data_IF_664994400628
#
_entry.id   IF_664994400628
#
_cell.length_a   1.000
_cell.length_b   1.000
_cell.length_c   1.000
_cell.angle_alpha   90.00
_cell.angle_beta   90.00
_cell.angle_gamma   90.00
#
_symmetry.space_group_name_H-M   'P 1'
#
loop_
_entity.id
_entity.type
_entity.pdbx_description
1 polymer ?
#
# COMPACT_ATOMS: atom_id res chain seq x y z
N UNK A 1 36.86 -6.10 -10.92
CA UNK A 1 36.27 -5.37 -9.49
C UNK A 1 35.34 -4.39 -9.87
N UNK A 2 34.21 -4.71 -11.13
CA UNK A 2 33.33 -3.62 -11.01
C UNK A 2 31.72 -4.54 -11.20
N UNK A 3 31.26 -4.56 -10.00
CA UNK A 3 29.93 -5.33 -9.86
C UNK A 3 29.41 -5.36 -8.53
N UNK A 4 29.16 -4.06 -7.34
CA UNK A 4 28.00 -3.88 -6.44
C UNK A 4 27.72 -2.60 -5.90
N UNK A 5 28.03 -1.66 -6.59
CA UNK A 5 27.35 -1.02 -6.64
C UNK A 5 25.98 -0.54 -7.41
N UNK A 6 25.27 -1.46 -7.99
CA UNK A 6 24.10 -1.88 -8.65
C UNK A 6 22.44 -1.59 -8.19
N UNK A 7 22.73 -2.03 -7.03
CA UNK A 7 21.73 -2.41 -5.96
C UNK A 7 21.05 -1.44 -4.73
N UNK A 8 22.05 -0.28 -5.04
CA UNK A 8 21.38 0.77 -4.24
C UNK A 8 20.53 2.18 -5.12
N UNK A 9 20.62 1.77 -5.96
CA UNK A 9 19.71 3.04 -7.12
C UNK A 9 18.12 2.38 -7.16
N UNK A 10 17.85 1.25 -6.09
CA UNK A 10 15.82 1.62 -5.83
C UNK A 10 15.54 2.09 -4.90
N UNK A 11 16.12 3.05 -4.08
CA UNK A 11 15.83 3.57 -2.76
C UNK A 11 15.51 5.35 -2.81
N UNK A 12 16.00 5.43 -3.76
CA UNK A 12 15.96 7.26 -4.28
C UNK A 12 15.35 7.87 -5.06
N UNK A 13 14.24 8.60 -5.59
CA UNK A 13 13.67 8.51 -6.66
C UNK A 13 14.80 9.35 -7.56
N UNK A 14 14.98 9.67 -9.07
CA UNK A 14 15.94 10.69 -9.97
C UNK A 14 15.73 12.09 -9.23
N UNK A 15 14.74 12.12 -8.76
CA UNK A 15 14.37 13.63 -7.92
C UNK A 15 15.21 14.00 -6.43
N UNK A 16 15.22 13.20 -6.09
CA UNK A 16 15.83 13.26 -4.96
C UNK A 16 17.41 13.61 -4.87
N UNK A 17 17.59 12.55 -6.37
CA UNK A 17 19.26 12.73 -6.80
C UNK A 17 19.77 13.91 -7.47
N UNK A 18 18.54 14.75 -8.11
CA UNK A 18 18.81 15.79 -8.45
C UNK A 18 18.63 16.92 -7.42
N UNK A 19 17.91 16.70 -6.05
CA UNK A 19 17.86 17.23 -5.04
C UNK A 19 19.03 17.61 -4.20
N UNK A 20 20.08 16.82 -4.16
CA UNK A 20 20.80 16.44 -3.67
C UNK A 20 22.60 16.94 -4.30
N UNK A 21 22.50 17.12 -5.46
CA UNK A 21 23.52 17.40 -6.90
C UNK A 21 23.42 19.41 -6.92
N UNK A 22 21.42 19.30 -6.54
CA UNK A 22 21.57 20.85 -6.78
C UNK A 22 22.15 21.55 -5.22
N UNK A 23 21.90 20.87 -3.87
CA UNK A 23 22.28 20.97 -2.45
C UNK A 23 23.99 21.35 -2.59
N UNK A 24 24.37 20.59 -3.43
CA UNK A 24 26.15 20.68 -4.05
C UNK A 24 26.47 22.13 -3.97
N UNK A 25 26.05 22.96 -4.26
CA UNK A 25 26.46 24.28 -4.58
C UNK A 25 26.00 25.23 -3.69
N UNK A 26 25.80 24.91 -2.64
CA UNK A 26 25.18 25.33 -1.27
C UNK A 26 26.50 25.16 -0.38
N UNK A 27 27.77 25.69 -0.59
CA UNK A 27 29.09 25.51 0.87
C UNK A 27 28.26 26.17 1.97
N UNK A 28 27.83 26.07 2.94
CA UNK A 28 27.87 26.72 4.24
C UNK A 28 27.46 25.96 5.39
N UNK A 29 27.89 25.00 6.05
CA UNK A 29 27.94 24.24 7.54
C UNK A 29 26.26 24.04 7.68
N UNK A 30 25.76 22.98 7.13
CA UNK A 30 24.49 22.38 7.59
C UNK A 30 25.23 21.26 8.68
N UNK A 31 24.60 20.76 9.41
CA UNK A 31 25.20 19.94 10.76
C UNK A 31 24.22 18.97 10.07
N UNK A 32 24.93 17.25 10.71
CA UNK A 32 24.92 15.96 10.10
C UNK A 32 23.26 15.92 10.50
N UNK A 33 22.66 14.68 9.77
CA UNK A 33 21.64 14.20 9.90
C UNK A 33 20.33 15.06 8.97
N UNK A 34 19.90 14.84 7.67
CA UNK A 34 18.93 14.41 6.99
C UNK A 34 18.78 12.85 7.48
N UNK A 35 18.35 13.10 8.37
CA UNK A 35 17.37 11.54 8.80
C UNK A 35 16.36 10.55 7.32
N UNK A 36 16.60 9.66 7.47
CA UNK A 36 15.75 8.74 6.52
C UNK A 36 14.39 8.49 6.97
N UNK A 37 13.52 9.20 6.20
CA UNK A 37 12.22 9.52 6.31
C UNK A 37 11.67 7.78 7.69
N UNK A 38 10.99 8.17 8.55
CA UNK A 38 10.22 7.05 9.29
C UNK A 38 9.12 7.41 9.47
N UNK A 39 8.54 6.08 8.63
CA UNK A 39 7.38 5.76 8.15
C UNK A 39 6.91 5.27 9.55
N UNK A 40 5.23 5.37 10.30
CA UNK A 40 4.28 5.11 10.68
C UNK A 40 2.85 5.32 10.20
N UNK A 41 2.08 4.24 10.73
CA UNK A 41 0.91 3.83 10.90
C UNK A 41 -0.15 4.74 11.77
N UNK A 42 -0.95 5.35 11.20
CA UNK A 42 -2.49 5.54 11.93
C UNK A 42 -3.50 5.39 11.43
N UNK A 43 -4.63 5.64 12.50
CA UNK A 43 -5.86 5.20 12.26
C UNK A 43 -6.71 6.43 11.80
N UNK A 44 -7.56 6.59 11.03
CA UNK A 44 -8.38 7.63 10.46
C UNK A 44 -9.93 7.12 10.59
N UNK A 45 -10.70 7.76 10.68
CA UNK A 45 -12.15 7.71 10.71
C UNK A 45 -12.74 8.63 9.79
N UNK A 46 -13.87 8.24 9.00
CA UNK A 46 -14.70 9.00 8.32
C UNK A 46 -16.23 8.74 8.20
N UNK A 47 -16.94 9.68 7.50
CA UNK A 47 -18.37 10.14 7.58
C UNK A 47 -18.61 9.15 6.05
N UNK A 48 -17.84 8.76 4.78
CA UNK A 48 -17.85 8.29 3.51
C UNK A 48 -16.08 8.17 3.14
N UNK A 49 -16.47 7.00 2.33
CA UNK A 49 -15.07 6.66 2.15
C UNK A 49 -14.04 7.59 1.28
N UNK A 50 -14.25 8.66 1.18
CA UNK A 50 -13.63 9.91 0.16
C UNK A 50 -13.31 10.67 1.10
N UNK A 51 -13.83 10.65 2.78
CA UNK A 51 -13.11 11.38 3.64
C UNK A 51 -12.80 11.50 4.98
N UNK A 52 -11.94 11.24 5.13
CA UNK A 52 -10.90 10.56 6.28
C UNK A 52 -10.59 12.17 7.31
N UNK A 53 -10.06 11.49 8.59
CA UNK A 53 -9.57 12.41 9.68
C UNK A 53 -9.05 11.55 10.19
N UNK A 54 -7.90 12.43 11.44
CA UNK A 54 -7.30 11.30 12.47
C UNK A 54 -8.52 10.97 13.57
N UNK A 55 -8.54 9.88 13.92
CA UNK A 55 -9.44 9.57 15.10
C UNK A 55 -9.35 10.23 16.33
N UNK A 56 -9.99 10.79 17.04
CA UNK A 56 -10.03 11.70 17.77
C UNK A 56 -9.84 11.23 18.74
N UNK A 57 -9.97 9.68 19.09
CA UNK A 57 -9.48 8.88 20.68
C UNK A 57 -8.41 7.99 20.03
N UNK A 58 -7.46 8.14 19.24
CA UNK A 58 -6.64 7.48 18.80
C UNK A 58 -5.56 8.12 19.20
N UNK A 59 -4.54 7.90 19.64
CA UNK A 59 -3.30 8.39 19.73
C UNK A 59 -2.29 8.09 18.84
N UNK A 60 -2.27 8.73 17.28
CA UNK A 60 -1.62 8.72 16.47
C UNK A 60 0.12 9.01 16.53
N UNK A 61 0.93 8.26 15.84
CA UNK A 61 0.90 7.11 15.15
C UNK A 61 0.31 5.89 15.73
N UNK A 62 -0.47 4.86 15.68
CA UNK A 62 -0.46 3.67 16.52
C UNK A 62 0.28 2.72 16.43
N UNK A 63 1.17 2.45 15.54
CA UNK A 63 2.19 1.67 15.18
C UNK A 63 3.44 2.18 14.31
N UNK A 64 4.92 2.55 15.51
CA UNK A 64 6.12 2.30 14.83
C UNK A 64 6.92 2.02 14.83
N UNK A 65 8.34 2.08 14.19
CA UNK A 65 9.50 1.48 13.93
C UNK A 65 9.74 0.42 15.50
N UNK A 66 9.44 1.63 16.70
CA UNK A 66 10.03 1.13 17.93
C UNK A 66 9.33 0.17 18.17
N UNK A 67 8.13 0.09 17.88
CA UNK A 67 6.52 -1.21 18.33
C UNK A 67 7.52 -2.83 18.60
N UNK A 68 8.34 -2.51 17.06
CA UNK A 68 8.50 -3.96 16.27
C UNK A 68 9.70 -4.74 17.25
N UNK A 69 9.58 -5.90 17.86
CA UNK A 69 10.29 -6.37 18.93
C UNK A 69 11.27 -7.47 18.62
N UNK A 70 10.67 -8.24 17.26
CA UNK A 70 11.38 -9.45 16.71
C UNK A 70 13.01 -9.11 16.33
N UNK A 71 13.02 -7.40 15.28
CA UNK A 71 13.96 -7.29 14.12
C UNK A 71 14.02 -5.85 15.13
N UNK A 72 15.28 -5.13 14.41
CA UNK A 72 15.37 -4.33 14.32
C UNK A 72 14.56 -3.09 13.18
N UNK A 73 13.72 -2.47 12.96
CA UNK A 73 13.29 -1.63 12.20
C UNK A 73 13.62 -0.12 11.71
N UNK A 74 13.81 -0.09 10.34
CA UNK A 74 13.98 1.29 9.92
C UNK A 74 12.55 2.20 9.89
N UNK A 75 11.48 1.00 9.44
CA UNK A 75 10.04 1.55 9.79
C UNK A 75 9.54 0.76 9.15
N UNK A 76 7.61 1.04 9.26
CA UNK A 76 6.58 0.34 8.88
C UNK A 76 5.52 1.16 8.44
N UNK A 77 4.64 0.49 7.00
CA UNK A 77 3.98 1.14 5.89
C UNK A 77 3.43 0.13 5.52
N UNK A 78 2.11 0.67 4.77
CA UNK A 78 1.14 -0.15 3.65
C UNK A 78 0.08 -0.93 4.77
N UNK A 79 -0.02 -0.23 5.21
CA UNK A 79 -1.11 -1.29 6.50
C UNK A 79 -2.37 -1.69 5.54
N UNK A 80 -2.71 -3.35 5.71
CA UNK A 80 -3.54 -3.37 5.32
C UNK A 80 -4.75 -4.04 7.04
N UNK A 81 -5.78 -4.31 6.96
CA UNK A 81 -6.84 -4.84 8.14
C UNK A 81 -7.98 -5.58 7.88
N UNK A 82 -8.27 -6.53 8.24
CA UNK A 82 -9.73 -7.38 8.77
C UNK A 82 -9.83 -7.13 9.92
N UNK A 83 -11.50 -7.03 9.50
CA UNK A 83 -12.12 -7.65 11.05
C UNK A 83 -12.40 -9.08 10.97
N UNK A 84 -11.89 -9.24 11.76
CA UNK A 84 -12.59 -11.23 12.02
C UNK A 84 -12.97 -10.98 13.49
N UNK A 85 -14.70 -11.51 13.58
CA UNK A 85 -15.47 -11.48 14.63
C UNK A 85 -15.48 -9.94 15.44
N UNK A 86 -14.70 -10.16 16.71
CA UNK A 86 -14.51 -9.29 17.73
C UNK A 86 -13.15 -8.53 17.25
N UNK A 87 -12.20 -8.79 16.88
CA UNK A 87 -10.88 -8.34 16.67
C UNK A 87 -10.30 -7.92 15.30
N UNK A 88 -9.96 -6.46 15.50
CA UNK A 88 -8.85 -6.45 13.88
C UNK A 88 -7.35 -6.92 14.11
N UNK A 89 -6.89 -7.04 12.66
CA UNK A 89 -5.98 -7.41 12.45
C UNK A 89 -5.19 -6.86 11.66
N UNK A 90 -4.33 -6.62 11.74
CA UNK A 90 -3.53 -5.84 11.09
C UNK A 90 -2.34 -6.04 10.61
N UNK A 91 -1.89 -5.92 9.12
CA UNK A 91 -0.50 -6.65 8.68
C UNK A 91 -0.19 -5.15 7.80
N UNK A 92 1.39 -5.34 7.54
CA UNK A 92 1.82 -4.31 7.44
C UNK A 92 3.56 -4.75 6.88
N UNK A 93 4.38 -4.16 6.02
CA UNK A 93 5.48 -3.50 5.90
C UNK A 93 6.47 -3.74 7.48
N UNK A 94 7.36 -4.13 7.49
CA UNK A 94 8.56 -4.07 8.41
C UNK A 94 9.52 -3.99 7.23
N UNK A 95 10.45 -2.77 7.30
CA UNK A 95 11.82 -2.87 6.86
C UNK A 95 12.69 -3.28 7.80
N UNK A 96 13.39 -4.36 7.51
CA UNK A 96 14.02 -4.98 8.15
C UNK A 96 15.52 -4.58 8.73
N UNK A 97 16.31 -3.92 8.97
CA UNK A 97 17.23 -3.20 9.05
C UNK A 97 18.69 -4.48 8.88
N UNK A 98 18.15 -5.59 9.34
CA UNK A 98 19.20 -6.74 9.26
C UNK A 98 19.77 -7.16 7.75
N UNK A 99 18.83 -7.38 7.50
CA UNK A 99 18.11 -8.22 6.07
C UNK A 99 18.55 -7.09 4.84
N UNK A 100 17.77 -5.79 5.46
CA UNK A 100 17.45 -4.87 4.33
C UNK A 100 16.47 -5.00 3.73
N UNK A 101 15.31 -5.63 3.47
CA UNK A 101 14.00 -5.39 3.32
C UNK A 101 13.22 -5.62 3.54
N UNK A 102 11.57 -5.53 3.16
CA UNK A 102 10.29 -5.78 4.05
C UNK A 102 10.15 -6.80 3.99
N UNK A 103 9.50 -6.86 5.30
CA UNK A 103 8.74 -8.19 5.78
C UNK A 103 7.30 -7.81 6.18
N UNK A 104 5.94 -8.82 6.32
CA UNK A 104 5.03 -8.65 6.71
C UNK A 104 4.94 -8.65 8.39
N UNK A 105 4.66 -7.93 9.10
CA UNK A 105 4.24 -7.47 10.42
C UNK A 105 2.89 -7.89 10.60
N UNK A 106 2.30 -8.12 11.78
CA UNK A 106 1.07 -8.29 12.28
C UNK A 106 0.92 -7.53 13.85
N UNK A 107 -0.32 -6.65 13.80
CA UNK A 107 -0.93 -6.25 15.06
C UNK A 107 -2.15 -6.44 15.04
N UNK A 108 -2.63 -6.97 16.67
CA UNK A 108 -4.04 -6.81 16.88
C UNK A 108 -4.94 -6.15 17.79
N UNK A 109 -5.92 -5.73 17.28
CA UNK A 109 -6.60 -4.62 18.05
C UNK A 109 -8.27 -4.85 18.45
N UNK A 110 -8.46 -5.17 19.81
CA UNK A 110 -10.37 -5.69 19.56
C UNK A 110 -11.14 -4.15 19.56
N UNK A 111 -10.31 -3.20 19.35
CA UNK A 111 -10.88 -1.96 19.60
C UNK A 111 -11.01 -0.96 18.23
N UNK A 112 -9.99 -1.50 17.45
CA UNK A 112 -9.15 -0.56 16.54
C UNK A 112 -8.73 0.87 16.95
N UNK A 113 -8.41 1.03 18.26
CA UNK A 113 -7.98 2.36 19.20
C UNK A 113 -6.62 1.77 19.32
N UNK A 114 -6.08 0.85 20.15
CA UNK A 114 -4.89 0.38 20.50
C UNK A 114 -4.42 -1.12 19.94
N UNK A 115 -3.54 -0.69 19.45
CA UNK A 115 -2.87 -1.66 18.78
C UNK A 115 -1.68 -2.58 19.46
N UNK A 116 -1.75 -3.79 19.89
CA UNK A 116 -0.62 -4.86 20.21
C UNK A 116 0.07 -5.63 18.69
N UNK A 117 0.95 -5.26 18.93
CA UNK A 117 2.31 -5.43 18.03
C UNK A 117 2.30 -7.54 18.12
N UNK A 118 2.63 -8.34 17.56
CA UNK A 118 2.52 -8.96 17.59
C UNK A 118 4.30 -9.88 17.01
N UNK A 119 3.89 -10.47 15.94
CA UNK A 119 5.35 -10.86 15.26
C UNK A 119 5.20 -10.58 13.95
N UNK A 120 6.56 -10.79 13.02
CA UNK A 120 6.73 -10.96 11.72
C UNK A 120 6.00 -12.39 11.04
N UNK A 121 5.01 -12.43 10.19
CA UNK A 121 4.02 -13.34 10.12
C UNK A 121 4.43 -13.80 8.31
N UNK A 122 4.83 -13.21 7.84
CA UNK A 122 5.54 -13.69 6.45
C UNK A 122 6.52 -13.05 6.02
N UNK A 123 7.46 -13.27 5.90
CA UNK A 123 9.32 -12.85 5.21
C UNK A 123 9.74 -13.91 4.01
N UNK A 124 10.45 -13.47 2.92
CA UNK A 124 10.84 -14.36 2.00
C UNK A 124 11.72 -13.92 1.21
N UNK A 125 12.56 -14.20 0.37
CA UNK A 125 14.36 -14.08 0.02
C UNK A 125 14.33 -12.74 -0.58
N UNK A 126 13.12 -12.29 -1.34
CA UNK A 126 13.20 -10.97 -1.79
C UNK A 126 12.11 -9.75 -0.82
N UNK A 127 12.19 -8.87 -1.14
CA UNK A 127 11.70 -7.61 -0.59
C UNK A 127 9.71 -7.77 -0.59
N UNK A 128 9.62 -7.59 0.69
CA UNK A 128 7.39 -7.84 0.79
C UNK A 128 7.22 -6.45 1.38
N UNK A 129 6.06 -5.56 0.63
CA UNK A 129 5.59 -4.79 1.29
C UNK A 129 3.71 -4.46 0.65
N UNK A 130 3.32 -3.55 0.89
CA UNK A 130 1.51 -3.57 0.07
C UNK A 130 0.89 -5.29 0.82
N UNK A 131 1.03 -5.35 1.77
CA UNK A 131 0.02 -6.50 2.01
C UNK A 131 -1.47 -6.63 1.73
N UNK A 132 -1.62 -6.56 0.77
CA UNK A 132 -3.63 -6.52 0.73
C UNK A 132 -3.83 -7.99 1.05
N UNK A 133 -4.61 -7.62 2.39
CA UNK A 133 -5.12 -8.99 3.05
C UNK A 133 -6.85 -9.21 2.65
N UNK A 134 -7.61 -10.17 2.62
CA UNK A 134 -8.81 -10.05 2.36
C UNK A 134 -9.52 -11.46 2.44
N UNK A 135 -10.59 -12.00 3.01
CA UNK A 135 -11.51 -12.99 3.07
C UNK A 135 -12.13 -13.84 2.10
N UNK A 136 -12.13 -14.83 1.39
CA UNK A 136 -12.77 -15.36 0.19
C UNK A 136 -13.09 -16.97 0.46
N UNK A 137 -14.82 -17.06 0.76
CA UNK A 137 -15.01 -18.15 0.87
C UNK A 137 -14.77 -18.93 2.52
N UNK A 138 -14.62 -18.03 3.41
CA UNK A 138 -14.08 -18.26 4.81
C UNK A 138 -13.00 -18.59 5.10
N UNK A 139 -12.12 -18.34 4.33
CA UNK A 139 -10.48 -18.22 3.66
C UNK A 139 -9.80 -17.26 3.93
N UNK A 140 -8.67 -16.72 4.63
CA UNK A 140 -7.90 -15.59 4.23
C UNK A 140 -6.52 -15.58 3.15
N UNK A 141 -6.60 -14.59 2.64
CA UNK A 141 -5.70 -14.62 1.41
C UNK A 141 -4.93 -12.97 1.64
N UNK A 142 -3.23 -13.81 1.17
CA UNK A 142 -2.64 -11.92 1.26
C UNK A 142 -2.09 -11.69 -0.21
N UNK A 143 -2.43 -10.81 -1.06
CA UNK A 143 -1.01 -10.41 -2.17
C UNK A 143 -0.61 -9.39 -2.03
N UNK A 144 1.12 -9.81 -1.27
CA UNK A 144 1.63 -8.87 -0.89
C UNK A 144 2.75 -7.84 -2.24
N UNK A 145 2.94 -6.80 -2.78
CA UNK A 145 3.76 -6.58 -3.32
C UNK A 145 5.05 -7.69 -3.78
N UNK A 146 5.15 -8.25 -4.54
CA UNK A 146 6.42 -9.24 -4.54
C UNK A 146 7.34 -8.57 -6.37
N UNK A 147 7.62 -7.53 -6.41
CA UNK A 147 8.14 -6.69 -7.67
C UNK A 147 9.39 -7.65 -8.05
N UNK A 148 10.14 -8.06 -7.00
CA UNK A 148 11.58 -8.41 -7.40
C UNK A 148 11.09 -10.26 -7.02
N UNK A 149 10.30 -10.68 -6.88
CA UNK A 149 9.55 -12.01 -7.57
C UNK A 149 9.61 -12.16 -9.15
N UNK A 150 8.69 -10.72 -9.54
CA UNK A 150 8.33 -10.64 -11.36
C UNK A 150 6.96 -11.71 -10.98
N UNK A 151 6.14 -11.32 -10.20
CA UNK A 151 4.95 -11.93 -10.26
C UNK A 151 4.29 -11.81 -9.33
N UNK A 152 2.77 -11.52 -8.73
CA UNK A 152 1.70 -11.15 -7.97
C UNK A 152 1.83 -12.75 -6.70
N UNK A 153 2.14 -12.44 -6.31
CA UNK A 153 2.10 -14.00 -5.46
C UNK A 153 0.87 -14.25 -4.56
N UNK A 154 -0.14 -15.41 -4.69
CA UNK A 154 -1.32 -15.36 -3.53
C UNK A 154 -0.46 -16.38 -2.48
N UNK A 155 -0.85 -15.84 -1.68
CA UNK A 155 -0.56 -16.46 -0.15
C UNK A 155 -1.71 -16.66 0.67
N UNK A 156 -2.50 -17.72 1.03
CA UNK A 156 -3.18 -18.05 1.72
C UNK A 156 -2.93 -18.73 3.36
N UNK A 157 -3.24 -17.99 4.72
CA UNK A 157 -3.48 -18.51 5.42
C UNK A 157 -3.80 -19.61 6.29
N UNK A 158 -2.83 -20.47 6.58
CA UNK A 158 -2.57 -21.97 6.95
C UNK A 158 -2.96 -22.00 8.71
N UNK A 159 -2.97 -21.12 8.82
CA UNK A 159 -3.45 -20.67 10.50
C UNK A 159 -3.40 -19.28 10.92
N UNK A 160 -4.67 -18.71 10.80
CA UNK A 160 -5.01 -17.27 10.60
C UNK A 160 -4.83 -16.47 12.20
N UNK A 161 -4.15 -15.43 12.23
CA UNK A 161 -3.49 -14.83 11.77
C UNK A 161 -2.14 -15.03 11.25
N UNK A 162 -1.73 -15.78 11.92
CA UNK A 162 -0.44 -16.32 12.07
C UNK A 162 0.75 -16.66 11.01
N UNK A 163 0.18 -17.80 10.59
CA UNK A 163 0.95 -18.79 9.24
C UNK A 163 0.51 -18.16 7.79
N UNK A 164 1.09 -17.90 6.71
CA UNK A 164 1.06 -17.79 5.83
C UNK A 164 1.98 -19.16 4.71
N UNK A 165 0.92 -19.58 3.62
CA UNK A 165 1.31 -20.53 2.82
C UNK A 165 1.28 -19.76 1.20
N UNK A 166 2.27 -19.77 0.69
CA UNK A 166 2.27 -20.09 -1.00
C UNK A 166 1.26 -20.67 -1.59
N UNK A 167 0.68 -19.75 -2.50
CA UNK A 167 -0.73 -21.00 -2.94
C UNK A 167 -0.03 -21.23 -4.52
N UNK A 168 -0.28 -19.98 -5.26
CA UNK A 168 -0.04 -19.57 -6.44
C UNK A 168 0.87 -18.08 -6.81
N UNK A 169 1.07 -18.08 -8.47
CA UNK A 169 1.46 -17.00 -8.90
C UNK A 169 0.23 -16.41 -10.07
N UNK A 170 -0.46 -15.43 -9.56
CA UNK A 170 -1.48 -15.01 -9.79
C UNK A 170 -1.30 -14.28 -11.44
N UNK A 171 -0.24 -13.68 -11.83
CA UNK A 171 0.21 -13.00 -12.77
C UNK A 171 1.93 -13.19 -12.60
N UNK A 172 2.58 -13.71 -14.29
CA UNK A 172 4.03 -13.92 -13.50
C UNK A 172 4.63 -13.13 -15.14
N UNK A 173 6.07 -12.31 -14.90
CA UNK A 173 6.69 -12.36 -15.84
C UNK A 173 7.22 -10.85 -16.30
N UNK A 174 6.81 -9.63 -15.43
CA UNK A 174 6.81 -8.69 -15.04
C UNK A 174 6.90 -7.99 -13.62
N UNK A 175 7.62 -6.72 -13.43
CA UNK A 175 7.58 -6.20 -12.42
C UNK A 175 6.26 -5.81 -12.09
N UNK A 176 5.79 -5.97 -11.11
CA UNK A 176 4.13 -5.92 -10.13
C UNK A 176 4.46 -4.78 -9.13
N UNK A 177 3.83 -3.50 -8.90
CA UNK A 177 4.11 -2.95 -7.59
C UNK A 177 2.30 -2.56 -7.15
N UNK A 178 2.17 -2.72 -5.55
CA UNK A 178 1.16 -2.47 -4.87
C UNK A 178 0.00 -3.18 -6.05
N UNK A 179 -0.37 -4.79 -5.79
CA UNK A 179 -1.50 -5.20 -6.68
C UNK A 179 -2.70 -4.89 -5.70
N UNK A 180 -3.74 -4.18 -5.92
CA UNK A 180 -5.03 -4.10 -5.46
C UNK A 180 -6.08 -4.80 -6.20
N UNK A 181 -6.58 -6.50 -5.38
CA UNK A 181 -7.65 -6.84 -5.76
C UNK A 181 -8.63 -6.74 -5.12
N UNK A 182 -9.94 -7.17 -6.18
CA UNK A 182 -11.57 -6.97 -5.22
C UNK A 182 -12.49 -7.97 -6.56
N UNK A 183 -13.58 -8.25 -6.06
CA UNK A 183 -14.44 -8.86 -6.51
C UNK A 183 -15.62 -8.09 -6.42
N UNK A 184 -16.49 -7.83 -8.16
CA UNK A 184 -17.21 -7.54 -8.58
C UNK A 184 -18.22 -7.63 -9.81
N UNK A 185 -19.11 -7.56 -9.71
CA UNK A 185 -20.33 -8.50 -10.89
C UNK A 185 -19.58 -10.06 -11.03
N UNK A 186 -19.10 -10.67 -9.80
CA UNK A 186 -18.83 -12.27 -9.69
C UNK A 186 -18.02 -12.64 -10.38
N UNK A 187 -16.83 -11.24 -10.42
CA UNK A 187 -15.83 -11.45 -11.14
C UNK A 187 -14.14 -11.24 -10.20
N UNK A 188 -12.94 -11.32 -10.59
CA UNK A 188 -11.69 -11.61 -9.53
C UNK A 188 -11.63 -9.64 -10.92
N UNK A 189 -10.51 -8.54 -10.10
CA UNK A 189 -10.22 -7.48 -11.00
C UNK A 189 -9.02 -7.17 -10.16
N UNK A 190 -8.22 -6.79 -10.79
CA UNK A 190 -6.75 -6.79 -10.17
C UNK A 190 -6.06 -5.60 -11.21
N UNK A 191 -5.85 -4.49 -10.16
CA UNK A 191 -5.14 -3.48 -10.35
C UNK A 191 -3.22 -3.43 -10.19
N UNK A 192 -2.74 -2.83 -10.74
CA UNK A 192 -1.24 -3.54 -10.66
C UNK A 192 -0.36 -2.55 -11.36
N UNK A 193 0.66 -1.40 -10.71
CA UNK A 193 1.55 -0.88 -11.68
C UNK A 193 2.66 -1.64 -11.72
N UNK A 194 3.03 -1.18 -12.96
CA UNK A 194 4.15 -2.15 -14.27
C UNK A 194 5.09 -1.70 -14.90
N UNK A 195 5.63 -0.51 -14.24
CA UNK A 195 6.40 0.57 -15.14
C UNK A 195 7.87 -0.06 -14.20
N UNK A 196 8.85 -0.51 -15.25
CA UNK A 196 9.93 -1.25 -14.87
C UNK A 196 10.84 -0.33 -14.35
N UNK A 197 10.92 0.95 -14.25
CA UNK A 197 11.86 2.05 -14.25
C UNK A 197 11.10 2.91 -12.98
N UNK A 198 10.37 2.29 -12.46
CA UNK A 198 10.01 2.70 -11.04
C UNK A 198 9.19 4.40 -11.24
N UNK A 199 8.93 4.57 -12.82
CA UNK A 199 8.41 6.05 -12.57
C UNK A 199 6.88 6.31 -12.32
N UNK A 200 6.41 4.88 -11.38
CA UNK A 200 4.78 4.98 -10.85
C UNK A 200 4.13 5.23 -11.57
N UNK A 201 3.69 5.42 -13.34
CA UNK A 201 3.05 5.78 -13.94
C UNK A 201 1.83 4.58 -15.24
N UNK A 202 2.50 3.92 -14.80
CA UNK A 202 1.46 2.67 -15.93
C UNK A 202 0.96 1.82 -15.00
N UNK A 203 -0.61 2.14 -14.85
CA UNK A 203 -1.54 1.48 -14.43
C UNK A 203 -2.25 0.21 -15.29
N UNK A 204 -2.13 -1.14 -15.21
CA UNK A 204 -2.26 -2.48 -15.68
C UNK A 204 -3.61 -2.83 -14.87
N UNK A 205 -4.58 -3.63 -15.43
CA UNK A 205 -6.14 -4.15 -15.04
C UNK A 205 -5.67 -5.28 -15.62
N UNK A 206 -6.35 -6.43 -14.80
CA UNK A 206 -6.79 -8.09 -15.02
C UNK A 206 -7.62 -8.44 -14.54
N UNK A 207 -8.33 -9.55 -14.89
CA UNK A 207 -9.15 -10.10 -14.64
C UNK A 207 -9.33 -11.50 -14.62
N UNK A 208 -10.31 -12.34 -13.47
CA UNK A 208 -10.31 -13.92 -14.11
C UNK A 208 -11.72 -14.08 -13.35
N UNK A 209 -12.02 -15.97 -13.52
CA UNK A 209 -13.40 -15.94 -12.99
C UNK A 209 -12.83 -16.85 -11.79
N UNK A 210 -12.19 -17.04 -11.63
CA UNK A 210 -11.83 -17.91 -10.06
C UNK A 210 -10.53 -16.81 -9.92
N UNK A 211 -10.29 -17.65 -8.17
CA UNK A 211 -9.13 -16.30 -7.48
C UNK A 211 -7.52 -16.82 -8.35
N UNK A 212 -7.47 -18.25 -8.09
CA UNK A 212 -6.66 -18.76 -8.97
C UNK A 212 -6.18 -18.92 -10.63
N UNK A 213 -7.20 -17.67 -10.88
CA UNK A 213 -6.96 -17.83 -12.38
C UNK A 213 -7.96 -18.78 -13.27
N UNK A 214 -7.77 -18.40 -14.64
CA UNK A 214 -6.60 -17.91 -15.45
C UNK A 214 -6.89 -16.72 -15.33
N UNK A 215 -5.69 -15.66 -15.57
CA UNK A 215 -5.96 -14.54 -15.36
C UNK A 215 -5.86 -13.33 -16.54
N UNK A 216 -6.41 -12.67 -17.03
CA UNK A 216 -6.28 -12.40 -18.35
C UNK A 216 -6.02 -10.71 -18.14
N UNK A 217 -4.96 -9.89 -19.36
CA UNK A 217 -4.98 -8.82 -18.99
C UNK A 217 -6.09 -8.10 -19.70
N UNK A 218 -6.48 -7.14 -19.26
CA UNK A 218 -7.58 -6.75 -20.06
C UNK A 218 -7.54 -5.78 -21.52
N UNK A 219 -8.48 -5.63 -22.00
CA UNK A 219 -8.08 -5.37 -23.48
C UNK A 219 -7.70 -3.80 -23.57
N UNK A 220 -7.95 -3.07 -22.52
CA UNK A 220 -7.60 -1.47 -22.33
C UNK A 220 -6.39 -1.10 -21.68
N UNK A 221 -6.07 -2.01 -20.93
CA UNK A 221 -4.53 -2.06 -20.22
C UNK A 221 -3.24 -1.94 -21.52
N UNK A 222 -2.53 -0.51 -21.29
CA UNK A 222 -2.66 -0.44 -19.79
C UNK A 222 -3.23 1.24 -19.96
N UNK A 223 -4.46 1.04 -18.81
CA UNK A 223 -5.32 1.90 -18.47
C UNK A 223 -5.09 3.21 -18.07
N UNK A 224 -3.39 3.18 -17.46
CA UNK A 224 -3.22 4.65 -17.45
C UNK A 224 -1.75 4.50 -17.55
N UNK A 225 -0.99 5.10 -18.47
CA UNK A 225 0.18 5.15 -19.04
C UNK A 225 0.84 6.48 -19.40
N UNK A 226 2.01 6.46 -18.46
CA UNK A 226 2.86 7.97 -18.59
C UNK A 226 2.14 9.35 -17.61
N UNK A 227 1.68 8.43 -16.38
CA UNK A 227 0.88 9.63 -15.20
C UNK A 227 0.74 9.14 -13.85
N UNK A 228 1.70 9.67 -13.66
CA UNK A 228 2.58 9.50 -11.99
C UNK A 228 1.48 9.60 -10.81
N UNK A 229 0.79 10.89 -11.23
CA UNK A 229 -0.29 11.09 -10.27
C UNK A 229 -1.32 10.47 -9.83
N UNK A 230 -1.69 9.26 -10.97
CA UNK A 230 -3.23 8.63 -10.84
C UNK A 230 -2.63 7.13 -10.81
N UNK A 231 -2.03 6.57 -11.72
CA UNK A 231 -1.40 5.06 -12.01
C UNK A 231 -1.11 4.32 -10.34
N UNK A 232 0.10 4.82 -9.92
CA UNK A 232 0.42 3.87 -8.60
C UNK A 232 -0.91 3.46 -7.91
N UNK A 233 -1.63 2.00 -7.19
CA UNK A 233 -2.49 1.94 -6.14
C UNK A 233 -2.30 2.33 -5.27
N UNK A 234 -3.37 2.67 -3.91
CA UNK A 234 -2.77 3.18 -3.06
C UNK A 234 -3.74 2.38 -1.67
N UNK A 235 -4.19 1.41 -1.95
CA UNK A 235 -4.69 0.70 -1.10
C UNK A 235 -6.10 -0.24 -1.94
N UNK A 236 -6.91 -0.45 -0.21
CA UNK A 236 -8.21 -1.41 -0.55
C UNK A 236 -9.25 -0.83 -1.52
N UNK A 237 -9.39 -1.52 -2.95
CA UNK A 237 -10.74 -0.92 -3.42
C UNK A 237 -11.79 -1.06 -2.93
N UNK A 238 -12.85 -0.10 -2.66
CA UNK A 238 -14.15 0.10 -2.10
C UNK A 238 -15.09 -0.63 -2.96
N UNK A 239 -15.82 -1.39 -2.48
CA UNK A 239 -16.99 -1.70 -3.86
C UNK A 239 -18.21 -1.29 -2.82
N UNK A 240 -19.19 -0.55 -3.09
CA UNK A 240 -20.16 -0.49 -2.07
C UNK A 240 -21.33 -0.70 -3.40
N UNK A 241 -22.12 -1.33 -3.69
CA UNK A 241 -23.41 -1.96 -4.45
C UNK A 241 -22.88 -1.47 -5.62
N UNK A 242 -23.31 -0.77 -7.13
CA UNK A 242 -22.90 -0.64 -7.82
C UNK A 242 -22.05 0.53 -8.14
N UNK A 243 -21.34 1.17 -6.52
CA UNK A 243 -20.35 1.97 -6.35
C UNK A 243 -18.71 1.57 -6.33
N UNK A 244 -17.63 1.57 -7.52
CA UNK A 244 -16.65 1.02 -6.93
C UNK A 244 -15.59 2.31 -6.65
N UNK A 245 -14.85 2.48 -5.95
CA UNK A 245 -13.89 3.36 -5.57
C UNK A 245 -12.21 3.22 -5.45
N UNK A 246 -11.42 3.32 -6.41
CA UNK A 246 -9.91 3.15 -6.62
C UNK A 246 -9.23 4.56 -5.56
N UNK A 247 -8.34 3.76 -4.95
CA UNK A 247 -7.14 4.47 -4.05
C UNK A 247 -6.78 4.83 -5.29
N UNK A 248 -5.38 6.06 -5.37
CA UNK A 248 -4.08 5.96 -6.26
C UNK A 248 -3.54 6.83 -4.94
N UNK A 249 -1.84 6.54 -5.56
CA UNK A 249 -0.90 6.98 -4.99
C UNK A 249 -0.95 8.33 -5.92
N UNK A 250 -0.17 9.89 -5.37
CA UNK A 250 0.23 10.89 -6.25
C UNK A 250 1.43 10.30 -5.73
N UNK A 251 2.10 10.51 -7.05
CA UNK A 251 3.75 10.08 -7.05
C UNK A 251 4.67 11.30 -7.68
N UNK A 252 3.84 12.62 -8.02
CA UNK A 252 4.63 13.83 -8.49
C UNK A 252 4.47 14.87 -7.75
N UNK A 253 5.49 16.12 -7.33
CA UNK A 253 6.90 15.61 -7.91
C UNK A 253 7.64 14.93 -7.07
N UNK A 254 7.23 14.09 -5.88
CA UNK A 254 7.62 13.15 -5.13
C UNK A 254 6.80 11.92 -4.90
N UNK A 255 7.45 11.18 -4.14
CA UNK A 255 6.62 9.66 -3.69
C UNK A 255 5.93 10.08 -2.76
N UNK A 256 4.44 9.37 -3.20
CA UNK A 256 3.68 9.44 -2.01
C UNK A 256 2.81 11.02 -1.35
N UNK A 257 2.47 11.86 -2.12
CA UNK A 257 2.81 13.16 -1.79
C UNK A 257 0.98 13.58 -1.26
N UNK A 258 -0.11 12.48 -1.34
CA UNK A 258 -1.13 12.34 -1.33
C UNK A 258 -2.01 11.08 -1.80
N UNK A 259 -3.33 10.53 -1.05
CA UNK A 259 -3.88 9.92 -2.21
C UNK A 259 -4.92 10.79 -2.33
N UNK A 260 -5.80 10.05 -3.75
CA UNK A 260 -6.52 10.43 -4.57
C UNK A 260 -7.50 9.59 -5.08
N UNK A 261 -9.02 9.52 -5.06
CA UNK A 261 -10.27 8.56 -5.05
C UNK A 261 -10.63 8.69 -6.73
N UNK A 262 -10.87 7.47 -7.47
CA UNK A 262 -11.56 7.79 -8.80
C UNK A 262 -12.84 6.53 -8.52
N UNK A 263 -13.65 7.19 -8.90
CA UNK A 263 -15.16 6.26 -9.23
C UNK A 263 -14.66 5.40 -10.70
N UNK A 264 -15.37 4.07 -10.73
CA UNK A 264 -15.18 3.66 -11.51
C UNK A 264 -16.44 3.33 -12.26
N UNK A 265 -16.89 4.24 -13.32
CA UNK A 265 -17.87 4.35 -14.08
C UNK A 265 -18.80 3.12 -14.65
N UNK A 266 -17.45 2.40 -15.49
CA UNK A 266 -17.80 1.38 -16.32
C UNK A 266 -16.39 0.14 -15.69
N UNK A 267 -16.55 -0.88 -15.75
CA UNK A 267 -16.05 -2.10 -15.47
C UNK A 267 -16.66 -3.31 -16.31
N UNK A 268 -16.15 -3.38 -17.11
CA UNK A 268 -16.69 -4.96 -18.11
C UNK A 268 -15.50 -5.84 -18.52
N UNK A 269 -15.29 -6.74 -19.15
CA UNK A 269 -14.01 -7.71 -19.48
C UNK A 269 -13.44 -6.88 -20.90
N UNK A 270 -14.39 -5.95 -21.59
CA UNK A 270 -14.08 -4.70 -23.19
C UNK A 270 -14.42 -3.76 -22.67
N UNK A 271 -14.97 -2.97 -21.48
CA UNK A 271 -14.45 -1.48 -21.30
C UNK A 271 -14.36 -1.74 -19.66
N UNK A 272 -13.30 -0.45 -19.89
CA UNK A 272 -12.83 0.41 -18.29
C UNK A 272 -12.92 1.74 -18.38
N UNK A 273 -14.21 2.56 -17.53
CA UNK A 273 -13.60 3.89 -17.27
C UNK A 273 -13.85 4.27 -15.81
N UNK A 274 -13.20 5.38 -15.66
CA UNK A 274 -13.23 6.01 -14.36
C UNK A 274 -13.19 7.29 -14.29
N UNK A 275 -13.68 8.28 -13.47
CA UNK A 275 -13.79 9.60 -13.01
C UNK A 275 -13.20 9.71 -12.15
N UNK A 276 -12.48 10.86 -11.98
CA UNK A 276 -12.05 11.57 -10.56
C UNK A 276 -13.20 11.83 -9.88
N UNK A 277 -13.38 11.76 -8.51
CA UNK A 277 -14.31 12.00 -7.07
C UNK A 277 -13.95 13.43 -7.19
N UNK A 278 -15.37 14.78 -6.96
CA UNK A 278 -14.84 15.79 -6.88
C UNK A 278 -14.21 15.91 -5.17
N UNK A 279 -13.14 16.66 -5.01
CA UNK A 279 -12.64 17.35 -3.63
C UNK A 279 -11.72 15.76 -3.90
N UNK A 280 -10.90 15.29 -4.85
CA UNK A 280 -10.33 14.19 -4.51
C UNK A 280 -9.22 13.32 -3.77
N UNK A 281 -8.53 14.82 -3.18
CA UNK A 281 -7.47 14.28 -2.39
C UNK A 281 -7.72 13.60 -0.37
N UNK A 282 -8.10 12.42 -0.81
CA UNK A 282 -8.75 11.64 0.27
C UNK A 282 -7.90 11.80 1.66
N UNK A 283 -6.52 11.29 1.41
CA UNK A 283 -5.41 11.98 2.51
C UNK A 283 -4.23 12.88 1.95
N UNK A 284 -4.26 14.09 2.40
CA UNK A 284 -3.07 14.82 2.74
C UNK A 284 -2.18 15.38 3.65
N UNK A 285 -0.40 15.33 3.63
CA UNK A 285 0.28 15.57 4.79
C UNK A 285 -0.50 16.28 5.34
N UNK A 286 0.27 16.21 7.16
CA UNK A 286 -0.37 17.61 7.72
C UNK A 286 0.04 19.07 7.32
N UNK A 287 -1.05 19.32 7.42
CA UNK A 287 -0.51 21.39 6.47
C UNK A 287 0.34 21.78 7.32
N UNK A 288 1.12 21.40 8.54
CA UNK A 288 2.41 22.27 9.41
C UNK A 288 3.37 21.69 8.87
N UNK A 289 3.37 20.36 8.05
CA UNK A 289 4.44 19.48 7.71
C UNK A 289 5.19 18.93 8.97
N UNK A 290 4.94 18.82 10.04
CA UNK A 290 5.32 18.15 11.37
C UNK A 290 3.89 16.91 11.91
N UNK A 291 4.61 16.10 12.55
CA UNK A 291 4.60 15.04 13.37
C UNK A 291 4.13 14.03 12.36
N UNK A 292 4.00 12.48 12.83
CA UNK A 292 4.38 11.58 11.88
C UNK A 292 3.62 11.18 10.63
N UNK A 293 2.70 12.43 10.44
CA UNK A 293 1.99 12.88 9.26
C UNK A 293 2.49 13.70 8.45
N UNK A 294 3.31 14.09 9.09
CA UNK A 294 4.42 15.46 8.29
C UNK A 294 4.58 15.51 6.59
N UNK A 295 4.80 14.32 6.50
CA UNK A 295 4.61 13.87 4.51
C UNK A 295 4.41 12.44 4.77
N UNK A 296 4.51 11.92 3.01
CA UNK A 296 4.31 11.17 2.73
C UNK A 296 3.08 9.88 2.77
N UNK A 297 1.79 10.73 3.59
CA UNK A 297 0.85 10.41 3.07
C UNK A 297 0.28 9.31 1.49
N UNK A 298 0.75 7.74 1.49
CA UNK A 298 0.31 6.99 0.46
C UNK A 298 -0.51 6.29 0.66
N UNK A 299 -0.75 5.52 1.65
CA UNK A 299 -1.55 4.47 2.16
C UNK A 299 -3.00 4.77 2.43
N UNK A 300 -3.72 4.00 2.24
CA UNK A 300 -5.70 3.96 2.60
C UNK A 300 -5.96 2.35 2.70
N UNK A 301 -6.44 1.88 3.79
CA UNK A 301 -7.05 0.72 3.77
C UNK A 301 -8.54 1.02 4.82
N UNK A 302 -9.47 1.38 3.92
CA UNK A 302 -11.06 2.17 4.70
C UNK A 302 -11.92 1.04 4.35
N UNK A 303 -12.57 0.67 5.72
CA UNK A 303 -13.43 -0.43 6.47
C UNK A 303 -14.88 0.09 6.67
N UNK A 304 -16.25 -0.11 6.09
CA UNK A 304 -17.55 0.19 6.25
C UNK A 304 -17.65 -0.24 8.36
N UNK A 305 -18.21 0.15 9.28
CA UNK A 305 -18.61 -0.32 10.13
C UNK A 305 -19.92 -0.51 9.94
N UNK A 306 -20.78 -1.18 10.98
CA UNK A 306 -22.17 -1.57 10.96
C UNK A 306 -22.78 -0.47 11.49
N UNK A 307 -22.79 0.82 11.96
CA UNK A 307 -23.27 1.82 12.26
C UNK A 307 -23.48 2.64 11.29
N UNK A 308 -22.28 2.54 10.11
CA UNK A 308 -22.17 3.26 8.75
C UNK A 308 -21.24 3.73 9.29
N UNK A 309 -20.57 4.39 10.27
CA UNK A 309 -18.84 4.66 9.97
C UNK A 309 -18.14 4.25 9.31
N UNK A 310 -16.93 5.32 8.99
CA UNK A 310 -15.76 4.07 8.39
C UNK A 310 -15.05 4.27 9.04
N UNK A 311 -14.05 3.39 8.64
CA UNK A 311 -12.37 3.98 9.84
C UNK A 311 -11.65 3.07 8.39
N UNK A 312 -10.23 3.52 8.94
CA UNK A 312 -9.21 3.13 7.88
C UNK A 312 -7.52 3.24 8.66
N UNK A 313 -7.08 2.01 7.93
CA UNK A 313 -5.82 2.41 8.43
C UNK A 313 -4.92 2.93 7.63
N UNK A 314 -3.99 4.16 7.97
CA UNK A 314 -3.42 5.26 6.87
C UNK A 314 -2.00 5.05 7.36
N UNK A 315 -0.26 5.57 6.65
CA UNK A 315 0.54 5.53 6.76
C UNK A 315 0.79 6.74 6.41
N UNK A 316 1.74 7.86 7.38
CA UNK A 316 2.55 8.80 6.89
C UNK A 316 4.18 8.47 7.36
N UNK A 317 4.99 10.12 7.52
CA UNK A 317 6.22 9.70 7.60
C UNK A 317 6.67 10.81 8.57
N UNK A 318 7.55 11.07 8.94
CA UNK A 318 8.34 12.19 9.47
C UNK A 318 9.83 12.35 9.33
#
# INVERSE_FOLDING_TARGET
MKNKLALLIYKLSPDLLNLLDKMRFFKRSLPALIKNPQWSIGIYVGESPLKFMPAKNVKNPVIDCHDVLDVTADFVADPFMLKVEQNWYMFFEIYNQQTRKGEIGLAVSPDAVKWDYQQIVLAEKFHLSYPYVFSWMNEYYMIPETGEAKSIRLYKASKFPTHWTFVDNLVSGSVFLDASIFRYDNRWWLFVETNPHAKYDTLRLYYADELTGPWIEHPNSPIINGNPHIARPAGRVVVMNDRIIRYTQDCYPFYGIQVRAFEITELTPTSYQEKEVEGASVLTPSPTGFGWNGGGMHHIDPHLNEDGTWIACVDGWV
#
